data_IF_188653924694
#
_entry.id   IF_188653924694
#
_cell.length_a   1.000
_cell.length_b   1.000
_cell.length_c   1.000
_cell.angle_alpha   90.00
_cell.angle_beta   90.00
_cell.angle_gamma   90.00
#
_symmetry.space_group_name_H-M   'P 1'
#
loop_
_entity.id
_entity.type
_entity.pdbx_description
1 polymer ?
#
# COMPACT_ATOMS: atom_id res chain seq x y z
N UNK A 1 -50.12 12.17 19.20
CA UNK A 1 -49.31 13.07 18.21
C UNK A 1 -48.35 14.08 19.36
N UNK A 2 -47.64 13.97 19.51
CA UNK A 2 -47.16 15.26 20.54
C UNK A 2 -46.61 15.80 19.92
N UNK A 3 -46.85 17.36 20.61
CA UNK A 3 -46.89 19.19 20.36
C UNK A 3 -45.59 19.29 20.69
N UNK A 4 -44.88 18.25 21.40
CA UNK A 4 -43.13 18.79 21.87
C UNK A 4 -42.38 18.13 20.68
N UNK A 5 -42.55 17.03 20.18
CA UNK A 5 -42.13 16.44 18.92
C UNK A 5 -41.70 17.57 17.72
N UNK A 6 -42.74 19.05 17.42
CA UNK A 6 -42.79 19.90 16.65
C UNK A 6 -41.65 20.94 16.78
N UNK A 7 -41.74 21.42 18.43
CA UNK A 7 -40.52 22.61 18.54
C UNK A 7 -39.55 22.08 18.83
N UNK A 8 -38.86 20.79 18.74
CA UNK A 8 -37.78 20.53 19.26
C UNK A 8 -37.34 19.67 18.45
N UNK A 9 -37.24 19.22 17.41
CA UNK A 9 -37.37 18.07 16.51
C UNK A 9 -37.12 16.66 17.15
N UNK A 10 -37.25 15.36 16.28
CA UNK A 10 -37.32 14.34 16.69
C UNK A 10 -35.68 13.98 17.85
N UNK A 11 -35.73 13.55 18.32
CA UNK A 11 -34.61 13.10 18.76
C UNK A 11 -34.38 11.68 18.42
N UNK A 12 -33.31 12.15 17.86
CA UNK A 12 -32.73 10.83 16.81
C UNK A 12 -33.00 9.21 17.85
N UNK A 13 -33.72 8.14 17.50
CA UNK A 13 -33.34 7.21 18.38
C UNK A 13 -32.03 6.19 17.81
N UNK A 14 -31.64 5.67 19.09
CA UNK A 14 -30.37 5.11 18.63
C UNK A 14 -30.19 4.07 17.19
N UNK A 15 -31.53 3.56 17.16
CA UNK A 15 -31.52 3.12 15.66
C UNK A 15 -31.49 3.62 14.71
N UNK A 16 -32.06 4.86 14.61
CA UNK A 16 -31.75 6.19 13.55
C UNK A 16 -30.59 6.52 13.48
N UNK A 17 -29.60 6.86 14.40
CA UNK A 17 -28.31 7.33 14.29
C UNK A 17 -27.47 6.29 13.72
N UNK A 18 -27.85 5.05 14.09
CA UNK A 18 -26.82 3.45 13.59
C UNK A 18 -27.09 3.75 11.88
N UNK A 19 -28.61 3.84 11.45
CA UNK A 19 -28.82 3.79 10.54
C UNK A 19 -28.07 4.84 9.09
N UNK A 20 -28.50 6.12 10.54
CA UNK A 20 -27.47 7.18 9.28
C UNK A 20 -26.31 7.44 9.23
N UNK A 21 -25.51 6.49 10.61
CA UNK A 21 -23.84 6.01 10.60
C UNK A 21 -23.42 5.08 8.99
N UNK A 22 -24.18 4.03 8.92
CA UNK A 22 -23.87 2.86 8.00
C UNK A 22 -24.08 3.88 6.83
N UNK A 23 -24.99 4.62 6.37
CA UNK A 23 -25.33 5.06 4.91
C UNK A 23 -24.06 5.77 4.96
N UNK A 24 -23.52 6.86 5.84
CA UNK A 24 -22.60 7.87 5.89
C UNK A 24 -21.17 7.49 5.27
N UNK A 25 -20.98 5.87 6.19
CA UNK A 25 -20.14 4.62 5.72
C UNK A 25 -19.48 4.36 4.17
N UNK A 26 -21.28 4.14 3.67
CA UNK A 26 -21.39 3.92 2.65
C UNK A 26 -21.16 4.84 1.40
N UNK A 27 -21.43 5.65 1.61
CA UNK A 27 -20.77 6.97 1.11
C UNK A 27 -19.22 7.16 1.06
N UNK A 28 -18.80 7.29 2.13
CA UNK A 28 -16.84 7.32 2.01
C UNK A 28 -16.71 6.07 1.14
N UNK A 29 -17.12 5.19 2.00
CA UNK A 29 -16.69 4.46 1.05
C UNK A 29 -16.39 4.17 -0.56
N UNK A 30 -17.94 4.60 -1.29
CA UNK A 30 -17.96 5.30 -2.04
C UNK A 30 -16.66 6.47 -3.46
N UNK A 31 -16.76 7.34 -2.01
CA UNK A 31 -15.74 8.54 -1.75
C UNK A 31 -14.58 7.58 -2.56
N UNK A 32 -13.64 7.41 -1.16
CA UNK A 32 -12.59 6.43 -1.57
C UNK A 32 -12.26 5.57 -2.59
N UNK A 33 -13.72 4.69 -3.12
CA UNK A 33 -13.44 4.45 -4.41
C UNK A 33 -13.06 5.40 -5.55
N UNK A 34 -13.75 6.03 -5.69
CA UNK A 34 -13.89 7.06 -6.69
C UNK A 34 -12.16 8.00 -6.78
N UNK A 35 -11.64 8.20 -5.66
CA UNK A 35 -10.52 8.75 -5.53
C UNK A 35 -8.86 8.05 -5.72
N UNK A 36 -9.27 6.59 -5.24
CA UNK A 36 -8.55 5.48 -5.79
C UNK A 36 -8.10 5.01 -6.97
N UNK A 37 -9.68 5.49 -7.85
CA UNK A 37 -9.50 4.81 -9.62
C UNK A 37 -8.77 6.32 -9.71
N UNK A 38 -8.95 7.91 -9.47
CA UNK A 38 -7.83 8.98 -9.86
C UNK A 38 -7.03 8.94 -9.69
N UNK A 39 -6.24 8.31 -8.39
CA UNK A 39 -4.82 8.12 -8.23
C UNK A 39 -4.54 6.98 -9.26
N UNK A 40 -4.81 5.79 -9.59
CA UNK A 40 -4.83 4.93 -10.54
C UNK A 40 -4.65 5.50 -11.77
N UNK A 41 -5.25 5.99 -12.15
CA UNK A 41 -5.14 7.32 -13.49
C UNK A 41 -4.17 7.65 -13.28
N UNK A 42 -4.09 8.61 -12.09
CA UNK A 42 -2.63 9.68 -12.17
C UNK A 42 -1.28 8.47 -12.09
N UNK A 43 -1.23 7.32 -11.42
CA UNK A 43 0.07 6.39 -12.12
C UNK A 43 0.13 5.98 -13.19
N UNK A 44 -0.57 5.85 -13.89
CA UNK A 44 -0.40 5.73 -15.35
C UNK A 44 -0.20 6.56 -15.94
N UNK A 45 -0.53 7.88 -15.91
CA UNK A 45 0.24 8.99 -16.71
C UNK A 45 1.90 9.56 -16.03
N UNK A 46 1.70 8.88 -14.92
CA UNK A 46 3.34 9.30 -14.57
C UNK A 46 3.81 8.26 -14.97
N UNK A 47 3.88 6.92 -14.96
CA UNK A 47 4.53 5.94 -15.89
C UNK A 47 4.68 6.11 -16.87
N UNK A 48 3.81 6.90 -17.67
CA UNK A 48 3.93 7.41 -19.23
C UNK A 48 5.06 8.18 -19.36
N UNK A 49 5.08 9.11 -18.64
CA UNK A 49 5.71 10.20 -18.57
C UNK A 49 7.46 10.20 -18.15
N UNK A 50 7.07 9.02 -17.27
CA UNK A 50 8.41 9.15 -16.41
C UNK A 50 9.45 8.25 -17.74
N UNK A 51 8.63 6.86 -18.62
CA UNK A 51 9.23 6.70 -19.55
C UNK A 51 9.45 7.48 -21.01
N UNK A 52 9.10 7.95 -21.02
CA UNK A 52 9.16 9.71 -22.38
C UNK A 52 10.94 10.28 -21.75
N UNK A 53 10.30 10.94 -20.32
CA UNK A 53 11.59 11.44 -20.05
C UNK A 53 13.29 10.59 -19.56
N UNK A 54 12.80 9.19 -19.40
CA UNK A 54 13.98 8.12 -19.53
C UNK A 54 14.37 8.17 -20.80
N UNK A 55 13.79 8.20 -21.91
CA UNK A 55 13.99 8.17 -23.17
C UNK A 55 14.67 8.65 -23.72
N UNK A 56 14.57 10.16 -23.38
CA UNK A 56 15.07 11.71 -23.28
C UNK A 56 16.12 12.01 -22.88
N UNK A 57 16.75 11.19 -21.84
CA UNK A 57 18.38 11.37 -21.33
C UNK A 57 17.52 11.92 -19.81
N UNK A 58 16.36 12.26 -19.33
CA UNK A 58 16.38 13.67 -17.86
C UNK A 58 16.42 12.88 -17.08
N UNK A 59 17.51 12.13 -16.47
CA UNK A 59 17.50 11.54 -15.25
C UNK A 59 16.97 12.25 -13.86
N UNK A 60 17.07 14.00 -13.84
CA UNK A 60 16.83 14.91 -12.77
C UNK A 60 15.26 14.87 -12.53
N UNK A 61 14.78 14.62 -13.53
CA UNK A 61 13.12 15.09 -14.03
C UNK A 61 12.81 13.18 -13.47
N UNK A 62 13.30 12.44 -14.40
CA UNK A 62 12.73 11.08 -14.25
C UNK A 62 13.09 10.69 -12.32
N UNK A 63 13.60 10.88 -12.29
CA UNK A 63 14.08 10.77 -10.18
C UNK A 63 12.70 11.47 -9.06
N UNK A 64 12.52 12.64 -10.02
CA UNK A 64 11.28 13.45 -8.88
C UNK A 64 10.17 12.46 -9.34
N UNK A 65 9.95 12.01 -10.61
CA UNK A 65 8.90 11.46 -10.86
C UNK A 65 8.77 10.41 -10.35
N UNK A 66 9.33 9.46 -10.34
CA UNK A 66 9.80 7.86 -9.35
C UNK A 66 9.23 8.12 -7.93
N UNK A 67 9.72 9.22 -7.46
CA UNK A 67 9.50 9.45 -6.29
C UNK A 67 7.88 9.28 -6.06
N UNK A 68 7.60 10.24 -6.66
CA UNK A 68 6.17 10.55 -6.99
C UNK A 68 5.44 9.32 -7.06
N UNK A 69 5.60 8.58 -8.33
CA UNK A 69 5.19 7.22 -8.56
C UNK A 69 5.19 6.54 -6.86
N UNK A 70 6.28 6.02 -6.60
CA UNK A 70 6.17 5.03 -5.24
C UNK A 70 5.09 5.82 -4.11
N UNK A 71 4.89 7.59 -3.98
CA UNK A 71 4.16 7.83 -2.80
C UNK A 71 2.99 7.81 -3.62
N UNK A 72 2.73 7.70 -4.90
CA UNK A 72 1.41 7.36 -5.81
C UNK A 72 0.80 6.34 -5.05
N UNK A 73 1.46 4.84 -5.51
CA UNK A 73 1.23 3.81 -5.20
C UNK A 73 1.03 3.44 -3.93
N UNK A 74 1.87 3.87 -2.95
CA UNK A 74 1.49 3.93 -1.27
C UNK A 74 0.27 4.82 -1.30
N UNK A 75 -0.18 5.55 -1.46
CA UNK A 75 -1.77 6.12 -1.56
C UNK A 75 -2.10 5.07 -1.64
N UNK A 76 -2.77 4.74 -2.64
CA UNK A 76 -3.40 4.19 -3.56
C UNK A 76 -3.82 2.49 -2.40
N UNK A 77 -2.95 1.60 -2.29
CA UNK A 77 -2.30 0.71 -1.05
C UNK A 77 -3.19 1.38 0.14
N UNK A 78 -2.93 2.40 0.21
CA UNK A 78 -3.44 2.81 1.81
C UNK A 78 -4.79 3.35 1.88
N UNK A 79 -5.75 3.73 0.74
CA UNK A 79 -6.85 3.50 -0.30
C UNK A 79 -7.38 2.04 0.33
N UNK A 80 -6.76 0.98 -0.18
CA UNK A 80 -7.82 0.11 -0.08
C UNK A 80 -7.69 -0.63 1.42
N UNK A 81 -6.56 -0.28 2.21
CA UNK A 81 -6.78 -0.39 3.45
C UNK A 81 -7.91 0.21 3.80
N UNK A 82 -7.80 1.51 4.04
CA UNK A 82 -9.23 2.37 4.27
C UNK A 82 -10.44 2.00 3.82
N UNK A 83 -10.74 1.41 2.93
CA UNK A 83 -11.83 1.02 2.57
C UNK A 83 -12.28 -0.94 3.26
N UNK A 84 -11.33 -1.58 3.46
CA UNK A 84 -11.69 -2.82 4.07
C UNK A 84 -11.60 -2.83 5.64
N UNK A 85 -11.25 -1.57 5.88
CA UNK A 85 -11.48 -0.68 7.54
C UNK A 85 -12.95 -0.58 7.59
N UNK A 86 -13.19 0.67 6.65
CA UNK A 86 -14.57 1.17 6.51
C UNK A 86 -15.55 -0.20 6.36
N UNK A 87 -14.80 -1.18 5.57
CA UNK A 87 -16.02 -2.44 4.82
C UNK A 87 -16.55 -3.32 6.70
N UNK A 88 -14.91 -3.42 7.68
CA UNK A 88 -15.30 -3.82 8.84
C UNK A 88 -16.15 -3.21 9.60
N UNK A 89 -16.00 -1.64 9.75
CA UNK A 89 -16.56 -1.19 10.42
C UNK A 89 -18.06 -1.05 10.19
N UNK A 90 -18.28 -1.45 9.09
CA UNK A 90 -20.05 -1.35 8.45
C UNK A 90 -20.50 -2.76 8.97
N UNK A 91 -20.16 -4.00 8.60
CA UNK A 91 -20.00 -5.01 9.35
C UNK A 91 -20.31 -5.51 10.80
N UNK A 92 -19.67 -4.84 11.82
CA UNK A 92 -20.01 -4.07 13.03
C UNK A 92 -20.89 -3.57 13.29
N UNK A 93 -21.50 -2.41 13.00
CA UNK A 93 -22.50 -1.96 12.96
C UNK A 93 -23.71 -3.02 12.08
N UNK A 94 -23.63 -3.80 11.11
CA UNK A 94 -24.78 -4.61 10.62
C UNK A 94 -24.91 -5.87 12.11
N UNK A 95 -23.90 -5.81 12.54
CA UNK A 95 -23.87 -7.32 13.74
C UNK A 95 -24.42 -6.23 14.60
N UNK A 96 -24.18 -5.10 15.53
CA UNK A 96 -24.48 -4.77 16.30
C UNK A 96 -26.15 -4.67 16.22
N UNK A 97 -26.76 -3.82 15.00
CA UNK A 97 -28.19 -3.55 14.57
C UNK A 97 -29.16 -5.30 14.80
N UNK A 98 -28.43 -6.39 14.45
CA UNK A 98 -29.03 -7.81 14.44
C UNK A 98 -28.97 -7.60 16.21
N UNK A 99 -28.58 -7.78 16.46
CA UNK A 99 -28.20 -8.20 18.25
C UNK A 99 -28.73 -7.23 18.88
N UNK A 100 -29.28 -5.66 18.72
CA UNK A 100 -30.02 -5.13 19.02
C UNK A 100 -31.96 -5.17 18.92
N UNK A 101 -32.17 -5.74 17.38
CA UNK A 101 -33.69 -6.72 17.25
C UNK A 101 -33.55 -7.98 18.10
N UNK A 102 -32.57 -8.33 17.91
CA UNK A 102 -32.75 -10.01 18.97
C UNK A 102 -33.01 -9.41 19.94
N UNK A 103 -31.94 -8.43 21.13
CA UNK A 103 -32.64 -8.09 22.44
C UNK A 103 -33.97 -7.17 22.36
N UNK A 104 -34.63 -6.41 21.43
CA UNK A 104 -35.69 -6.25 21.61
C UNK A 104 -36.73 -7.26 21.55
N UNK A 105 -36.71 -8.46 20.99
CA UNK A 105 -37.80 -9.73 20.56
C UNK A 105 -37.64 -10.26 22.14
N UNK A 106 -36.16 -10.81 22.35
CA UNK A 106 -35.75 -11.20 23.64
C UNK A 106 -37.05 -9.82 25.06
N UNK A 107 -36.87 -8.71 25.06
CA UNK A 107 -37.24 -8.41 25.78
C UNK A 107 -39.17 -8.61 25.75
N UNK A 108 -39.51 -8.36 24.68
CA UNK A 108 -40.65 -8.44 24.50
C UNK A 108 -41.30 -10.19 24.70
N UNK A 109 -40.62 -11.22 24.56
CA UNK A 109 -40.43 -12.16 25.10
C UNK A 109 -40.74 -12.62 25.96
N UNK A 110 -39.78 -11.83 27.21
CA UNK A 110 -39.39 -12.01 28.07
C UNK A 110 -40.60 -11.18 29.20
N UNK A 111 -41.07 -10.56 28.57
CA UNK A 111 -42.08 -9.55 29.19
C UNK A 111 -43.12 -10.39 29.08
N UNK A 112 -43.78 -11.03 27.62
CA UNK A 112 -45.02 -12.10 27.82
C UNK A 112 -44.31 -13.16 28.73
N UNK A 113 -43.13 -13.78 28.69
CA UNK A 113 -43.30 -15.13 29.68
C UNK A 113 -43.46 -14.45 30.78
N UNK A 114 -42.85 -13.11 31.89
CA UNK A 114 -42.55 -12.64 32.92
C UNK A 114 -44.65 -12.71 33.13
N UNK A 115 -45.27 -11.68 32.62
CA UNK A 115 -46.92 -11.86 32.34
C UNK A 115 -47.66 -12.95 32.47
N UNK A 116 -47.07 -14.12 31.63
CA UNK A 116 -47.41 -16.08 32.17
C UNK A 116 -46.83 -16.41 33.23
N UNK A 117 -45.75 -16.17 33.44
CA UNK A 117 -44.74 -16.69 34.39
C UNK A 117 -44.60 -16.09 35.84
N UNK A 118 -45.58 -15.16 36.38
CA UNK A 118 -45.52 -14.49 37.58
C UNK A 118 -45.64 -15.58 38.65
N UNK A 119 -45.82 -17.01 38.07
CA UNK A 119 -45.44 -18.14 39.03
C UNK A 119 -44.49 -18.92 39.16
N UNK A 120 -43.13 -18.51 38.10
CA UNK A 120 -41.78 -19.21 38.32
C UNK A 120 -40.80 -18.43 37.64
N UNK A 121 -39.47 -18.62 38.19
CA UNK A 121 -38.45 -18.17 38.65
C UNK A 121 -37.74 -17.40 37.38
N UNK A 122 -37.67 -16.34 37.89
CA UNK A 122 -36.85 -14.72 37.21
C UNK A 122 -35.36 -15.09 36.60
N UNK A 123 -34.51 -15.48 37.89
CA UNK A 123 -33.34 -15.25 38.45
C UNK A 123 -32.32 -16.32 36.99
N UNK A 124 -32.90 -17.02 36.33
CA UNK A 124 -32.08 -17.82 34.90
C UNK A 124 -31.85 -16.65 33.98
N UNK A 125 -32.73 -15.79 33.64
CA UNK A 125 -32.57 -15.12 32.38
C UNK A 125 -31.72 -13.65 32.68
N UNK A 126 -31.57 -13.47 33.71
CA UNK A 126 -30.22 -12.18 34.27
C UNK A 126 -28.92 -12.25 34.21
N UNK A 127 -28.65 -14.26 34.44
CA UNK A 127 -26.89 -15.24 33.99
C UNK A 127 -27.08 -14.45 32.57
N UNK A 128 -27.99 -15.13 31.27
CA UNK A 128 -27.82 -15.15 30.20
C UNK A 128 -27.63 -14.16 29.35
N UNK A 129 -27.79 -12.65 30.27
CA UNK A 129 -27.44 -11.45 29.68
C UNK A 129 -26.21 -11.50 30.46
N UNK A 130 -25.81 -11.77 31.23
CA UNK A 130 -24.51 -11.54 32.30
C UNK A 130 -23.32 -12.12 31.05
N UNK A 131 -23.52 -13.61 30.68
CA UNK A 131 -22.90 -14.15 30.23
C UNK A 131 -22.60 -13.84 28.71
N UNK A 132 -23.39 -12.90 27.88
CA UNK A 132 -23.36 -12.54 26.86
C UNK A 132 -22.42 -11.24 26.73
N UNK A 133 -22.51 -10.87 27.52
CA UNK A 133 -22.10 -8.89 28.16
C UNK A 133 -20.65 -9.31 28.14
N UNK A 134 -19.92 -10.53 29.25
CA UNK A 134 -18.93 -11.34 28.98
C UNK A 134 -18.43 -11.79 27.70
N UNK A 135 -18.91 -12.46 27.43
CA UNK A 135 -18.58 -12.90 25.43
C UNK A 135 -18.02 -12.39 24.28
N UNK A 136 -19.16 -11.04 24.39
CA UNK A 136 -18.72 -9.84 23.90
C UNK A 136 -17.42 -8.80 24.22
N UNK A 137 -17.20 -9.09 25.45
CA UNK A 137 -16.31 -8.05 25.59
C UNK A 137 -14.38 -8.82 25.44
N UNK A 138 -14.25 -10.07 25.87
CA UNK A 138 -13.50 -11.42 25.38
C UNK A 138 -13.74 -11.14 24.01
N UNK A 139 -14.00 -11.08 23.19
CA UNK A 139 -14.55 -10.85 21.42
C UNK A 139 -13.64 -9.99 21.04
N UNK A 140 -14.05 -8.10 21.80
CA UNK A 140 -13.64 -6.74 21.56
C UNK A 140 -12.32 -7.02 21.69
N UNK A 141 -11.25 -7.63 22.84
CA UNK A 141 -10.24 -8.09 23.48
C UNK A 141 -9.44 -8.57 22.30
N UNK A 142 -9.86 -9.26 22.05
CA UNK A 142 -9.00 -10.38 20.94
C UNK A 142 -9.04 -10.24 19.56
N UNK A 143 -9.54 -9.32 19.33
CA UNK A 143 -9.47 -8.21 18.15
C UNK A 143 -8.40 -6.66 17.99
N UNK A 144 -8.32 -6.32 19.62
CA UNK A 144 -7.39 -5.64 19.83
C UNK A 144 -6.00 -6.21 19.09
N UNK A 145 -5.75 -6.70 20.22
CA UNK A 145 -4.75 -8.20 20.28
C UNK A 145 -3.69 -8.07 18.78
N UNK A 146 -4.78 -8.42 17.94
CA UNK A 146 -4.51 -8.81 16.87
C UNK A 146 -4.11 -7.92 15.49
N UNK A 147 -5.05 -6.84 15.77
CA UNK A 147 -4.55 -5.39 14.77
C UNK A 147 -3.39 -4.52 15.97
N UNK A 148 -3.00 -4.63 16.93
CA UNK A 148 -1.65 -4.77 17.43
C UNK A 148 -0.39 -5.40 16.93
N UNK A 149 -0.55 -6.58 16.66
CA UNK A 149 0.00 -7.45 16.09
C UNK A 149 0.48 -7.35 14.50
N UNK A 150 -0.69 -6.57 14.13
CA UNK A 150 -0.63 -6.55 12.80
C UNK A 150 0.27 -4.99 12.40
N UNK A 151 0.66 -4.04 12.95
CA UNK A 151 0.46 -2.86 12.78
C UNK A 151 1.91 -3.13 13.39
N UNK A 152 2.61 -3.91 14.11
CA UNK A 152 4.39 -4.28 14.65
C UNK A 152 4.53 -4.93 13.54
N UNK A 153 3.94 -5.92 12.87
CA UNK A 153 4.65 -6.57 11.95
C UNK A 153 4.33 -5.17 10.15
N UNK A 154 4.13 -4.22 10.11
CA UNK A 154 4.09 -3.50 9.30
C UNK A 154 4.40 -2.14 9.29
N UNK A 155 5.67 -1.90 10.31
CA UNK A 155 6.37 -0.83 10.48
C UNK A 155 6.77 -0.43 9.81
N UNK A 156 6.78 0.66 8.81
CA UNK A 156 7.38 1.19 7.69
C UNK A 156 8.45 2.59 8.43
N UNK A 157 9.90 1.11 8.10
CA UNK A 157 10.99 2.40 8.36
C UNK A 157 11.46 2.09 6.81
N UNK A 158 11.74 3.26 5.68
CA UNK A 158 12.28 2.92 4.63
C UNK A 158 12.51 4.46 4.33
N UNK A 159 12.96 5.54 4.88
CA UNK A 159 12.97 6.70 4.05
C UNK A 159 14.57 6.87 3.13
N UNK A 160 15.75 6.06 3.42
CA UNK A 160 17.19 6.05 3.15
C UNK A 160 17.07 5.56 1.30
N UNK A 161 16.35 4.82 0.88
CA UNK A 161 16.44 4.22 -0.91
C UNK A 161 16.02 4.90 -1.80
N UNK A 162 16.13 6.34 -1.97
CA UNK A 162 15.88 7.26 -2.97
C UNK A 162 16.38 7.31 -4.28
N UNK A 163 17.71 6.59 -4.46
CA UNK A 163 18.10 6.08 -5.92
C UNK A 163 18.40 4.97 -5.91
N UNK A 164 18.15 3.64 -4.96
CA UNK A 164 17.47 2.45 -5.57
C UNK A 164 16.02 2.42 -5.74
N UNK A 165 15.45 3.03 -5.33
CA UNK A 165 13.61 3.05 -5.69
C UNK A 165 13.80 3.59 -7.57
N UNK A 166 14.90 4.30 -7.59
CA UNK A 166 14.36 4.82 -9.19
C UNK A 166 15.03 3.73 -10.09
N UNK A 167 16.20 3.45 -9.80
CA UNK A 167 16.63 2.21 -10.29
C UNK A 167 15.67 0.98 -10.72
N UNK A 168 15.05 0.51 -9.55
CA UNK A 168 13.68 -0.36 -9.61
C UNK A 168 12.69 -0.22 -10.47
N UNK A 169 11.80 1.26 -9.84
CA UNK A 169 10.97 1.54 -10.91
C UNK A 169 11.34 1.61 -11.94
N UNK A 170 12.50 2.05 -12.33
CA UNK A 170 12.75 1.83 -14.53
C UNK A 170 13.06 1.14 -14.96
N UNK A 171 13.79 -0.03 -13.76
CA UNK A 171 13.72 -1.49 -14.33
C UNK A 171 12.17 -2.30 -14.19
N UNK A 172 11.39 -1.96 -13.32
CA UNK A 172 10.39 -1.96 -13.05
C UNK A 172 9.29 -1.95 -14.92
N UNK A 173 9.56 -0.78 -15.11
CA UNK A 173 8.76 -0.12 -16.50
C UNK A 173 9.19 -0.66 -17.61
N UNK A 174 9.92 -1.60 -17.57
CA UNK A 174 11.05 -1.93 -18.96
C UNK A 174 11.96 -1.13 -19.90
N UNK A 175 12.34 0.37 -18.92
CA UNK A 175 13.29 1.34 -19.84
C UNK A 175 14.57 0.81 -19.24
N UNK A 176 15.08 -0.57 -19.89
CA UNK A 176 16.67 -0.51 -19.86
C UNK A 176 17.93 0.49 -20.24
N UNK A 177 17.88 1.15 -19.15
CA UNK A 177 18.99 2.49 -19.42
C UNK A 177 20.64 1.81 -19.73
N UNK A 178 20.66 0.76 -19.85
CA UNK A 178 22.06 -0.32 -20.76
C UNK A 178 21.28 0.07 -22.47
N UNK A 179 19.95 -0.01 -22.83
CA UNK A 179 19.75 -0.61 -24.35
C UNK A 179 19.89 1.13 -25.13
N UNK A 180 19.76 2.50 -24.09
CA UNK A 180 20.54 3.39 -24.96
C UNK A 180 21.97 3.90 -24.77
N UNK A 181 22.52 3.19 -24.30
CA UNK A 181 24.16 3.65 -23.60
C UNK A 181 24.65 2.60 -24.98
N UNK A 182 24.96 2.19 -26.50
CA UNK A 182 25.25 2.17 -27.12
C UNK A 182 25.82 0.55 -27.36
N UNK A 183 24.90 0.00 -28.38
CA UNK A 183 25.51 -1.47 -28.70
C UNK A 183 26.83 -0.45 -30.01
N UNK A 184 27.84 -0.38 -29.31
CA UNK A 184 29.35 -0.14 -30.18
C UNK A 184 28.89 -0.92 -31.12
N UNK A 185 29.06 -0.20 -32.69
CA UNK A 185 28.58 -1.20 -34.11
C UNK A 185 30.49 -1.58 -34.28
N UNK A 186 30.31 -2.83 -33.40
CA UNK A 186 32.02 -3.33 -33.63
C UNK A 186 31.67 -4.05 -35.51
N UNK A 187 31.25 -2.95 -36.31
CA UNK A 187 30.82 -3.35 -37.72
C UNK A 187 31.87 -2.53 -38.50
N UNK A 188 32.46 -1.32 -38.33
CA UNK A 188 33.27 -0.83 -38.99
C UNK A 188 34.84 -1.59 -39.32
N UNK A 189 34.37 -2.66 -40.38
CA UNK A 189 35.34 -2.93 -41.31
C UNK A 189 35.93 -1.90 -42.13
N UNK A 190 37.82 -2.07 -41.26
CA UNK A 190 38.62 -1.16 -41.49
C UNK A 190 38.69 -1.59 -43.46
N UNK A 191 38.17 -0.62 -43.90
CA UNK A 191 38.29 -0.47 -45.79
C UNK A 191 40.16 -0.23 -45.59
N UNK A 192 41.05 -1.02 -46.35
CA UNK A 192 42.25 -0.75 -46.02
C UNK A 192 42.75 0.37 -46.82
N UNK A 193 43.49 1.28 -46.20
CA UNK A 193 44.61 2.39 -46.71
C UNK A 193 45.20 1.73 -47.03
N UNK A 194 45.65 1.44 -48.32
CA UNK A 194 47.04 0.91 -48.72
C UNK A 194 48.01 2.18 -48.54
N UNK A 195 48.90 2.15 -47.48
CA UNK A 195 50.21 3.02 -47.15
C UNK A 195 51.57 1.56 -47.58
N UNK A 196 52.62 2.32 -48.54
CA UNK A 196 53.66 2.04 -48.77
C UNK A 196 54.54 1.13 -47.96
N UNK A 197 55.12 0.00 -48.10
CA UNK A 197 56.04 -0.67 -47.69
C UNK A 197 57.08 0.39 -47.60
N UNK A 198 57.63 0.50 -46.72
CA UNK A 198 59.38 0.77 -46.22
C UNK A 198 60.01 -0.24 -45.27
N UNK A 199 60.28 -1.51 -46.07
CA UNK A 199 61.17 -2.34 -45.12
C UNK A 199 62.28 -2.22 -44.03
N UNK A 200 62.25 -2.77 -42.71
CA UNK A 200 63.20 -2.75 -42.06
C UNK A 200 63.22 -3.57 -41.28
N UNK A 201 64.48 -4.62 -41.02
CA UNK A 201 65.14 -5.65 -40.90
C UNK A 201 64.38 -6.52 -39.95
N UNK A 202 64.28 -7.62 -39.88
CA UNK A 202 64.44 -9.12 -38.90
C UNK A 202 66.02 -8.87 -38.22
N UNK A 203 65.80 -8.68 -37.07
CA UNK A 203 66.31 -8.84 -35.64
C UNK A 203 65.65 -9.03 -34.09
N UNK A 204 65.96 -10.42 -33.70
CA UNK A 204 65.15 -10.87 -32.35
C UNK A 204 65.53 -10.27 -30.72
N UNK A 205 64.96 -10.88 -30.36
CA UNK A 205 65.12 -11.27 -28.88
C UNK A 205 64.48 -9.71 -27.55
N UNK A 206 64.00 -10.44 -27.32
CA UNK A 206 62.78 -9.35 -26.06
C UNK A 206 63.65 -9.29 -24.80
N UNK A 207 64.23 -8.38 -24.29
CA UNK A 207 64.36 -7.92 -23.17
C UNK A 207 63.81 -6.40 -22.31
N UNK A 208 63.24 -5.57 -23.65
CA UNK A 208 63.39 -4.14 -23.03
C UNK A 208 62.05 -4.19 -22.45
N UNK A 209 60.92 -4.58 -22.57
CA UNK A 209 59.92 -3.80 -22.15
C UNK A 209 59.07 -4.68 -20.63
N UNK A 210 59.83 -6.20 -20.42
CA UNK A 210 59.55 -6.82 -19.25
C UNK A 210 60.75 -6.09 -18.09
N UNK A 211 61.52 -5.43 -18.26
CA UNK A 211 62.37 -4.82 -17.54
C UNK A 211 61.63 -3.12 -16.82
N UNK A 212 61.41 -2.32 -17.78
CA UNK A 212 60.34 -1.46 -17.63
C UNK A 212 59.20 -1.67 -17.05
N UNK A 213 58.57 -2.68 -17.23
CA UNK A 213 57.64 -3.15 -16.31
C UNK A 213 58.19 -3.81 -15.23
N UNK A 214 59.02 -4.20 -14.87
CA UNK A 214 59.78 -5.03 -13.24
C UNK A 214 59.85 -3.71 -12.71
N UNK A 215 60.96 -2.66 -13.26
CA UNK A 215 60.59 -1.14 -12.54
C UNK A 215 59.72 -0.14 -12.14
N UNK A 216 58.65 -0.43 -12.50
CA UNK A 216 57.28 0.25 -12.04
C UNK A 216 56.52 -0.40 -11.11
N UNK A 217 56.70 -1.84 -10.97
CA UNK A 217 56.57 -2.33 -9.86
C UNK A 217 56.96 -2.62 -8.51
N UNK A 218 58.51 -2.56 -8.49
CA UNK A 218 59.15 -2.30 -7.69
C UNK A 218 58.74 -0.75 -6.90
N UNK A 219 58.32 0.41 -7.86
CA UNK A 219 58.49 1.82 -7.36
C UNK A 219 56.75 1.73 -6.48
N UNK A 220 55.65 0.81 -6.46
CA UNK A 220 54.83 0.39 -5.74
C UNK A 220 54.51 -0.63 -4.59
N UNK A 221 55.89 -1.04 -4.19
CA UNK A 221 56.36 -1.87 -3.01
C UNK A 221 57.17 -1.22 -2.31
N UNK A 222 57.13 0.41 -1.82
CA UNK A 222 57.59 0.94 -1.35
C UNK A 222 56.90 2.18 -0.24
#
# INVERSE_FOLDING_TARGET
MNIVEWAFGKRLTPAERLRKHQRALEKTQRELDRERIKLENQEKKLVQDIKKNAKNGQIGACKIQAKDLVRTRRYIQKFYSMRTQLQAISLRIQTVRSNEQMMQSMRGATILLGSMNRQMNLPALQRIVMEFERENEIMDQRQEMMDDAIDEATGLDDEEEGEEIVKEVLDEIGVDLGQALGETPTGLQTTGIQEGRIAQAVGGGGTAEDDDLQARLDSLRR
#
